data_IF_738970978155
#
_entry.id   IF_738970978155
#
_cell.length_a   1.000
_cell.length_b   1.000
_cell.length_c   1.000
_cell.angle_alpha   90.00
_cell.angle_beta   90.00
_cell.angle_gamma   90.00
#
_symmetry.space_group_name_H-M   'P 1'
#
loop_
_entity.id
_entity.type
_entity.pdbx_description
1 polymer ?
#
# COMPACT_ATOMS: atom_id res chain seq x y z
N UNK A 1 -22.17 -3.71 1.32
CA UNK A 1 -21.17 -4.65 1.55
C UNK A 1 -19.82 -4.17 1.68
N UNK A 2 -19.52 -4.40 2.59
CA UNK A 2 -17.89 -4.35 2.76
C UNK A 2 -17.21 -5.10 2.55
N UNK A 3 -16.35 -5.14 1.57
CA UNK A 3 -15.29 -6.13 1.51
C UNK A 3 -14.33 -5.58 1.32
N UNK A 4 -14.20 -5.37 2.42
CA UNK A 4 -12.27 -4.42 2.93
C UNK A 4 -12.00 -6.02 3.04
N UNK A 5 -10.38 -5.70 2.57
CA UNK A 5 -9.61 -7.02 2.36
C UNK A 5 -8.83 -6.51 3.73
N UNK A 6 -8.25 -7.64 4.32
CA UNK A 6 -7.00 -7.66 5.31
C UNK A 6 -6.03 -8.01 4.73
N UNK A 7 -5.29 -7.47 5.15
CA UNK A 7 -3.52 -8.00 5.11
C UNK A 7 -3.26 -9.29 5.12
N UNK A 8 -2.87 -9.82 4.83
CA UNK A 8 -2.69 -11.65 5.29
C UNK A 8 -1.31 -11.85 5.04
N UNK A 9 -0.71 -12.28 6.31
CA UNK A 9 1.18 -12.49 6.34
C UNK A 9 1.69 -11.80 7.18
N UNK A 10 3.28 -11.37 6.99
CA UNK A 10 3.90 -10.57 7.83
C UNK A 10 3.53 -8.89 7.59
N UNK A 11 3.52 -7.89 8.83
CA UNK A 11 3.72 -6.74 8.43
C UNK A 11 4.65 -6.06 8.31
N UNK A 12 5.21 -5.31 6.66
CA UNK A 12 6.06 -4.73 7.15
C UNK A 12 6.51 -3.24 7.67
N UNK A 13 7.72 -3.80 8.26
CA UNK A 13 8.31 -2.95 9.49
C UNK A 13 8.38 -1.41 9.29
N UNK A 14 9.37 -1.23 7.98
CA UNK A 14 9.51 0.00 7.33
C UNK A 14 9.47 0.04 5.91
N UNK A 15 9.44 1.55 5.62
CA UNK A 15 9.14 2.01 4.38
C UNK A 15 10.91 1.22 3.26
N UNK A 16 10.25 0.77 2.36
CA UNK A 16 11.46 0.35 1.38
C UNK A 16 12.26 1.52 0.84
N UNK A 17 11.79 2.44 0.56
CA UNK A 17 12.65 3.28 0.03
C UNK A 17 13.07 4.36 1.26
N UNK A 18 12.11 4.81 2.15
CA UNK A 18 12.97 5.60 3.02
C UNK A 18 13.21 5.26 4.63
N UNK A 19 13.14 4.18 4.69
CA UNK A 19 13.13 2.85 5.78
C UNK A 19 12.93 3.59 7.51
N UNK A 20 12.10 4.56 7.46
CA UNK A 20 11.04 4.32 8.28
C UNK A 20 9.88 4.06 8.76
N UNK A 21 9.66 3.39 9.91
CA UNK A 21 8.96 2.88 10.51
C UNK A 21 7.59 3.00 9.81
N UNK A 22 7.02 1.44 9.67
CA UNK A 22 5.65 1.66 8.89
C UNK A 22 4.58 1.67 10.54
N UNK A 23 4.00 2.77 10.96
CA UNK A 23 3.40 2.71 12.24
C UNK A 23 1.61 2.51 12.02
N UNK A 24 1.15 2.64 11.21
CA UNK A 24 -0.07 2.36 11.09
C UNK A 24 -1.02 2.50 9.33
N UNK A 25 -0.06 2.59 8.62
CA UNK A 25 -0.18 2.71 7.18
C UNK A 25 0.87 2.32 6.07
N UNK A 26 0.36 1.92 5.48
CA UNK A 26 1.21 1.65 4.20
C UNK A 26 0.84 0.99 2.95
N UNK A 27 1.50 1.44 1.87
CA UNK A 27 1.50 1.09 0.84
C UNK A 27 2.27 0.02 0.22
N UNK A 28 1.39 -0.75 -0.21
CA UNK A 28 1.64 -2.31 -1.09
C UNK A 28 1.92 -1.94 -2.45
N UNK A 29 2.99 -1.58 -3.57
CA UNK A 29 2.28 -1.44 -4.73
C UNK A 29 3.81 -0.86 -5.50
N UNK A 30 3.86 -0.44 -6.89
CA UNK A 30 4.64 -0.39 -7.49
C UNK A 30 5.59 1.01 -7.13
N UNK A 31 6.43 1.36 -7.01
CA UNK A 31 7.61 1.99 -6.44
C UNK A 31 7.51 3.52 -7.64
N UNK A 32 7.61 3.05 -8.47
CA UNK A 32 7.06 4.43 -9.90
C UNK A 32 6.23 3.73 -10.94
N UNK A 33 5.99 5.05 -11.60
CA UNK A 33 4.77 4.71 -12.60
C UNK A 33 5.34 3.29 -13.98
N UNK A 34 6.71 3.41 -13.76
CA UNK A 34 7.52 2.96 -14.66
C UNK A 34 6.49 1.14 -14.48
N UNK A 35 6.20 0.45 -15.40
CA UNK A 35 5.88 -0.63 -15.72
C UNK A 35 7.29 -1.70 -15.12
N UNK A 36 8.27 -1.08 -15.58
CA UNK A 36 9.47 -2.35 -14.81
C UNK A 36 9.61 -2.15 -13.75
N UNK A 37 9.57 -1.02 -12.91
CA UNK A 37 9.21 -0.76 -11.40
C UNK A 37 9.05 -2.24 -10.77
N UNK A 38 10.14 -1.63 -9.50
CA UNK A 38 9.57 -3.38 -8.29
C UNK A 38 8.52 -2.79 -7.70
N UNK A 39 8.61 -3.97 -6.95
CA UNK A 39 6.82 -3.66 -6.15
C UNK A 39 7.26 -3.79 -4.58
N UNK A 40 6.77 -2.80 -3.75
CA UNK A 40 7.40 -2.39 -2.16
C UNK A 40 6.59 -1.77 -1.38
N UNK A 41 7.03 -1.89 -0.20
CA UNK A 41 6.34 -1.33 0.76
C UNK A 41 6.51 0.07 1.23
N UNK A 42 5.79 1.03 0.84
CA UNK A 42 6.02 2.41 1.18
C UNK A 42 5.52 2.99 2.28
N UNK A 43 5.72 3.77 2.85
CA UNK A 43 5.10 5.01 3.72
C UNK A 43 4.56 5.86 3.04
N UNK A 44 3.15 6.93 3.46
CA UNK A 44 2.73 7.17 2.43
C UNK A 44 3.09 8.65 1.89
N UNK A 45 4.13 9.23 2.42
CA UNK A 45 4.81 10.22 2.28
C UNK A 45 5.65 9.29 0.58
N UNK A 46 6.39 8.24 0.64
CA UNK A 46 7.09 8.15 -0.11
C UNK A 46 6.21 7.62 -1.50
N UNK A 47 4.79 7.41 -0.87
CA UNK A 47 3.82 6.71 -2.21
C UNK A 47 3.12 7.97 -3.02
N UNK A 48 3.32 9.24 -1.92
CA UNK A 48 2.96 10.50 -2.56
C UNK A 48 3.66 10.76 -3.76
N UNK A 49 5.18 10.75 -3.64
CA UNK A 49 6.05 11.49 -4.31
C UNK A 49 6.13 10.17 -5.79
N UNK A 50 5.99 9.27 -5.61
CA UNK A 50 6.00 8.23 -6.42
C UNK A 50 5.26 8.71 -7.62
N UNK A 51 3.74 9.17 -7.60
CA UNK A 51 3.03 9.62 -8.04
C UNK A 51 2.70 8.36 -9.02
N UNK A 52 2.37 7.28 -8.61
CA UNK A 52 1.77 6.17 -8.61
C UNK A 52 0.41 6.04 -7.86
N UNK A 53 -0.65 5.88 -8.59
CA UNK A 53 -2.45 6.01 -8.30
C UNK A 53 -2.59 4.62 -7.28
N UNK A 54 -3.16 4.70 -6.63
CA UNK A 54 -3.71 3.26 -6.30
C UNK A 54 -4.49 2.70 -6.72
N UNK A 55 -4.43 1.60 -7.39
CA UNK A 55 -5.88 1.12 -7.85
C UNK A 55 -5.43 -0.06 -8.36
N UNK A 56 -6.34 -1.44 -8.86
CA UNK A 56 -6.02 -2.61 -8.72
C UNK A 56 -5.03 -2.79 -9.79
N UNK A 57 -3.91 -3.64 -9.57
CA UNK A 57 -2.77 -3.66 -10.60
C UNK A 57 -1.33 -2.67 -9.81
N UNK A 58 -2.08 -2.21 -9.18
CA UNK A 58 -1.15 -0.97 -8.94
C UNK A 58 -0.53 -0.63 -7.37
N UNK A 59 -1.36 -0.65 -6.63
CA UNK A 59 -0.99 -0.87 -5.66
C UNK A 59 -2.35 -0.12 -4.45
N UNK A 60 -2.35 -0.74 -3.60
CA UNK A 60 -2.94 -0.42 -2.35
C UNK A 60 -2.57 0.00 -1.25
N UNK A 61 -3.36 0.98 -0.69
CA UNK A 61 -3.27 1.09 1.09
C UNK A 61 -4.21 0.54 1.84
N UNK A 62 -2.98 0.25 2.73
CA UNK A 62 -3.51 -0.55 3.87
C UNK A 62 -3.37 0.49 5.26
N UNK A 63 -4.76 0.55 6.20
CA UNK A 63 -4.03 0.99 7.38
C UNK A 63 -4.70 -0.09 8.42
N UNK A 64 -4.26 0.21 9.75
CA UNK A 64 -4.01 -0.45 10.95
C UNK A 64 -5.48 -0.15 11.42
N UNK A 65 -6.33 -0.70 11.58
CA UNK A 65 -7.88 -0.37 12.36
C UNK A 65 -7.98 -1.50 13.76
N UNK A 66 -7.95 -1.09 14.57
CA UNK A 66 -7.78 -1.76 16.16
C UNK A 66 -6.18 -3.00 15.78
N UNK A 67 -6.89 -3.97 15.54
CA UNK A 67 -5.93 -5.00 15.28
C UNK A 67 -5.79 -5.64 13.91
N UNK A 68 -6.33 -5.25 12.78
CA UNK A 68 -6.20 -5.18 11.86
C UNK A 68 -5.41 -4.10 10.61
N UNK A 69 -5.18 -4.88 9.91
CA UNK A 69 -4.34 -3.67 8.39
C UNK A 69 -5.59 -4.26 6.81
N UNK A 70 -6.34 -3.23 7.45
CA UNK A 70 -7.47 -2.88 6.27
C UNK A 70 -7.42 -2.10 5.01
N UNK A 71 -7.35 -2.65 3.84
CA UNK A 71 -7.11 -2.09 2.73
C UNK A 71 -8.06 -1.53 2.40
N UNK A 72 -7.95 0.00 2.49
CA UNK A 72 -8.38 1.23 2.07
C UNK A 72 -8.56 1.97 1.17
N UNK A 73 -7.63 1.64 0.30
CA UNK A 73 -7.79 2.38 -0.96
C UNK A 73 -6.82 1.07 -2.07
N UNK A 74 -7.15 1.28 -3.41
CA UNK A 74 -6.40 -0.02 -4.79
C UNK A 74 -7.42 -0.58 -4.70
N UNK A 75 -8.54 -1.09 -4.07
CA UNK A 75 -8.94 -2.50 -4.06
C UNK A 75 -9.98 -2.12 -5.48
N UNK A 76 -10.57 -1.18 -5.43
CA UNK A 76 -11.57 -1.69 -6.68
C UNK A 76 -11.42 -1.52 -7.80
N UNK A 77 -12.14 -2.80 -8.51
CA UNK A 77 -11.59 -3.18 -9.92
C UNK A 77 -13.08 -2.57 -10.84
N UNK A 78 -12.94 -1.42 -11.35
CA UNK A 78 -13.90 -0.72 -11.95
C UNK A 78 -14.11 -1.99 -13.27
N UNK A 79 -15.23 -1.90 -13.73
CA UNK A 79 -15.77 -2.87 -14.40
C UNK A 79 -16.17 -2.10 -15.51
#
# INVERSE_FOLDING_TARGET
>A
MNNKEKWIGEIPKCCDICKQDIIDVFVDGRIDIDLNSPWGFMCVTCHSLSRVKLKWGHGQKYKKIKNDWICIEGLERKS
#
